data_IF_986025185962
#
_entry.id   IF_986025185962
#
_cell.length_a   1.000
_cell.length_b   1.000
_cell.length_c   1.000
_cell.angle_alpha   90.00
_cell.angle_beta   90.00
_cell.angle_gamma   90.00
#
_symmetry.space_group_name_H-M   'P 1'
#
loop_
_entity.id
_entity.type
_entity.pdbx_description
1 polymer ?
#
# COMPACT_ATOMS: atom_id res chain seq x y z
N UNK A 1 -43.64 -53.07 -19.86
CA UNK A 1 -42.07 -52.62 -19.79
C UNK A 1 -41.41 -52.07 -20.77
N UNK A 2 -42.29 -52.11 -21.76
CA UNK A 2 -41.19 -50.79 -22.73
C UNK A 2 -40.91 -49.70 -22.80
N UNK A 3 -42.21 -48.53 -22.14
CA UNK A 3 -42.04 -47.20 -21.48
C UNK A 3 -41.31 -47.24 -20.66
N UNK A 4 -40.18 -47.80 -19.70
CA UNK A 4 -39.90 -47.77 -18.87
C UNK A 4 -38.31 -47.47 -19.30
N UNK A 5 -38.15 -48.21 -20.60
CA UNK A 5 -36.54 -48.09 -21.27
C UNK A 5 -36.84 -46.88 -21.77
N UNK A 6 -37.72 -46.77 -22.29
CA UNK A 6 -37.60 -45.25 -23.46
C UNK A 6 -36.86 -44.03 -22.84
N UNK A 7 -38.27 -43.52 -21.64
CA UNK A 7 -38.03 -42.86 -20.78
C UNK A 7 -36.18 -42.55 -19.76
N UNK A 8 -35.47 -43.74 -19.74
CA UNK A 8 -34.22 -44.02 -19.17
C UNK A 8 -33.42 -43.22 -20.57
N UNK A 9 -33.89 -44.17 -21.70
CA UNK A 9 -32.94 -43.80 -22.94
C UNK A 9 -32.75 -41.93 -23.04
N UNK A 10 -34.13 -41.44 -23.18
CA UNK A 10 -34.09 -40.07 -23.38
C UNK A 10 -33.41 -39.33 -22.45
N UNK A 11 -33.89 -39.67 -21.02
CA UNK A 11 -33.21 -38.63 -20.13
C UNK A 11 -31.84 -38.74 -19.60
N UNK A 12 -30.86 -40.15 -20.49
CA UNK A 12 -29.47 -40.23 -20.25
C UNK A 12 -28.85 -39.66 -21.70
N UNK A 13 -29.82 -39.26 -22.63
CA UNK A 13 -29.33 -38.90 -24.02
C UNK A 13 -29.21 -37.05 -23.54
N UNK A 14 -30.32 -36.56 -22.65
CA UNK A 14 -30.57 -35.20 -22.77
C UNK A 14 -28.78 -34.96 -21.46
N UNK A 15 -29.01 -35.49 -20.55
CA UNK A 15 -27.66 -35.44 -19.77
C UNK A 15 -26.10 -36.18 -20.02
N UNK A 16 -26.25 -36.45 -21.10
CA UNK A 16 -24.89 -36.48 -21.48
C UNK A 16 -24.79 -35.49 -22.97
N UNK A 17 -25.94 -34.87 -23.31
CA UNK A 17 -25.89 -33.66 -24.19
C UNK A 17 -25.19 -32.05 -23.24
N UNK A 18 -25.96 -32.18 -22.28
CA UNK A 18 -25.58 -30.96 -21.28
C UNK A 18 -24.43 -30.88 -20.64
N UNK A 19 -23.95 -32.13 -20.24
CA UNK A 19 -22.32 -32.32 -19.71
C UNK A 19 -21.45 -31.59 -21.37
N UNK A 20 -21.50 -32.61 -22.04
CA UNK A 20 -21.04 -32.17 -23.29
C UNK A 20 -20.89 -30.36 -23.77
N UNK A 21 -22.11 -30.03 -23.61
CA UNK A 21 -22.40 -28.61 -23.72
C UNK A 21 -21.45 -27.47 -22.83
N UNK A 22 -21.95 -27.81 -21.24
CA UNK A 22 -21.41 -27.38 -20.24
C UNK A 22 -19.98 -27.60 -20.16
N UNK A 23 -19.28 -28.87 -20.89
CA UNK A 23 -17.96 -29.16 -20.59
C UNK A 23 -17.51 -27.99 -22.12
N UNK A 24 -17.79 -28.26 -23.44
CA UNK A 24 -17.36 -27.19 -24.16
C UNK A 24 -17.51 -25.97 -23.84
N UNK A 25 -18.66 -25.32 -23.09
CA UNK A 25 -18.97 -23.49 -23.05
C UNK A 25 -17.12 -23.64 -21.96
N UNK A 26 -16.95 -24.67 -20.66
CA UNK A 26 -15.89 -24.62 -19.76
C UNK A 26 -14.89 -24.23 -20.56
N UNK A 27 -14.69 -25.22 -21.24
CA UNK A 27 -13.01 -25.38 -22.29
C UNK A 27 -12.88 -24.31 -23.12
N UNK A 28 -14.14 -23.62 -23.81
CA UNK A 28 -14.27 -22.30 -24.89
C UNK A 28 -13.79 -20.81 -23.24
N UNK A 29 -14.66 -21.05 -22.37
CA UNK A 29 -14.22 -20.19 -21.24
C UNK A 29 -12.77 -19.61 -21.11
N UNK A 30 -12.50 -21.25 -20.72
CA UNK A 30 -10.54 -21.47 -20.22
C UNK A 30 -9.93 -21.13 -21.17
N UNK A 31 -10.38 -21.41 -22.74
CA UNK A 31 -9.42 -21.10 -23.99
C UNK A 31 -9.55 -19.65 -24.01
N UNK A 32 -10.31 -19.27 -23.91
CA UNK A 32 -11.18 -17.76 -24.09
C UNK A 32 -10.23 -16.94 -23.16
N UNK A 33 -9.90 -17.26 -21.95
CA UNK A 33 -8.75 -16.67 -20.69
C UNK A 33 -8.10 -16.85 -20.77
N UNK A 34 -7.99 -16.69 -22.56
CA UNK A 34 -6.22 -16.03 -23.24
C UNK A 34 -5.94 -14.96 -22.61
N UNK A 35 -4.67 -15.82 -21.28
CA UNK A 35 -3.87 -14.66 -20.86
C UNK A 35 -3.41 -13.11 -22.29
N UNK A 36 -4.28 -11.89 -21.96
CA UNK A 36 -4.42 -10.73 -22.95
C UNK A 36 -3.42 -10.47 -21.56
N UNK A 37 -2.23 -10.69 -21.71
CA UNK A 37 -1.08 -9.40 -21.69
C UNK A 37 -1.35 -8.67 -21.94
N UNK A 38 -1.66 -7.41 -20.49
CA UNK A 38 -2.22 -6.28 -20.75
C UNK A 38 -1.34 -5.32 -21.65
N UNK A 39 -1.69 -5.50 -23.03
CA UNK A 39 -0.81 -3.81 -23.87
C UNK A 39 -0.29 -2.98 -22.98
N UNK A 40 1.11 -3.43 -22.76
CA UNK A 40 1.95 -2.44 -22.26
C UNK A 40 1.85 -1.01 -22.46
N UNK A 41 1.69 0.12 -22.17
CA UNK A 41 1.00 1.24 -22.21
C UNK A 41 2.70 1.95 -22.33
N UNK A 42 3.00 1.98 -23.38
CA UNK A 42 4.91 2.64 -23.36
C UNK A 42 5.01 3.46 -22.67
N UNK A 43 3.80 4.69 -22.93
CA UNK A 43 4.35 5.79 -21.97
C UNK A 43 4.38 5.50 -20.27
N UNK A 44 3.22 5.09 -20.19
CA UNK A 44 3.14 4.76 -18.50
C UNK A 44 4.09 3.99 -18.32
N UNK A 45 4.71 2.59 -19.18
CA UNK A 45 5.84 2.34 -18.69
C UNK A 45 7.04 2.89 -18.23
N UNK A 46 7.75 3.98 -19.24
CA UNK A 46 8.84 4.77 -19.83
C UNK A 46 8.58 5.72 -18.36
N UNK A 47 7.74 6.56 -18.10
CA UNK A 47 7.39 7.29 -17.07
C UNK A 47 7.88 7.00 -15.33
N UNK A 48 7.08 5.24 -15.68
CA UNK A 48 7.10 4.42 -14.06
C UNK A 48 8.64 4.08 -14.00
N UNK A 49 9.06 3.79 -15.29
CA UNK A 49 10.57 3.69 -14.96
C UNK A 49 11.88 4.73 -15.01
N UNK A 50 11.46 6.00 -15.29
CA UNK A 50 11.94 6.88 -14.53
C UNK A 50 11.86 7.70 -13.30
N UNK A 51 10.68 7.50 -12.71
CA UNK A 51 10.65 7.71 -11.56
C UNK A 51 10.98 6.47 -10.36
N UNK A 52 11.38 5.34 -11.01
CA UNK A 52 11.81 3.98 -10.66
C UNK A 52 13.20 4.64 -10.37
N UNK A 53 13.66 4.89 -11.54
CA UNK A 53 15.39 5.02 -11.86
C UNK A 53 15.53 6.30 -10.87
N UNK A 54 14.90 7.03 -10.38
CA UNK A 54 14.96 9.10 -9.88
C UNK A 54 15.03 8.28 -8.34
N UNK A 55 14.08 7.54 -7.74
CA UNK A 55 13.63 6.93 -7.13
C UNK A 55 14.81 6.06 -5.89
N UNK A 56 15.15 4.99 -7.28
CA UNK A 56 16.65 4.05 -6.89
C UNK A 56 18.01 5.14 -6.71
N UNK A 57 18.02 6.21 -7.84
CA UNK A 57 19.43 6.64 -7.25
C UNK A 57 19.08 7.73 -6.35
N UNK A 58 18.08 8.16 -5.87
CA UNK A 58 17.95 8.85 -4.81
C UNK A 58 18.46 7.71 -3.17
N UNK A 59 18.09 7.38 -3.37
CA UNK A 59 17.95 6.16 -2.19
C UNK A 59 19.55 5.46 -2.12
N UNK A 60 19.93 5.21 -3.30
CA UNK A 60 21.68 4.72 -3.45
C UNK A 60 22.10 5.90 -2.82
N UNK A 61 21.96 6.98 -2.83
CA UNK A 61 22.86 7.73 -2.68
C UNK A 61 22.72 8.56 -0.79
N UNK A 62 21.51 8.63 -0.97
CA UNK A 62 21.57 8.38 0.68
C UNK A 62 21.80 7.31 1.54
N UNK A 63 21.31 6.24 1.23
CA UNK A 63 22.26 4.81 1.67
C UNK A 63 23.62 4.06 1.64
N UNK A 64 24.25 5.18 0.90
CA UNK A 64 25.74 5.04 0.62
C UNK A 64 26.70 5.57 2.11
N UNK A 65 25.70 6.74 2.63
CA UNK A 65 26.52 7.52 3.62
C UNK A 65 26.70 6.62 4.63
N UNK A 66 27.66 6.82 5.61
CA UNK A 66 27.93 5.72 6.68
C UNK A 66 26.23 6.53 7.76
N UNK A 67 26.07 5.60 8.50
CA UNK A 67 25.10 5.92 9.66
C UNK A 67 24.00 5.96 9.06
N UNK A 68 23.42 6.03 7.79
CA UNK A 68 22.69 6.65 7.16
C UNK A 68 21.21 5.37 6.82
N UNK A 69 22.33 4.42 6.56
CA UNK A 69 21.29 3.02 6.45
C UNK A 69 19.50 3.23 6.54
N UNK A 70 19.50 3.60 7.43
CA UNK A 70 17.49 4.23 7.91
C UNK A 70 17.41 2.42 8.25
N UNK A 71 15.61 2.28 7.98
CA UNK A 71 14.84 1.13 8.18
C UNK A 71 15.63 -0.05 6.86
N UNK A 72 15.89 0.22 6.09
CA UNK A 72 16.08 -0.91 5.35
C UNK A 72 17.48 -1.68 5.87
N UNK A 73 18.01 -1.02 6.56
CA UNK A 73 19.59 -1.80 6.87
C UNK A 73 19.08 -2.60 7.99
N UNK A 74 18.36 -2.42 8.53
CA UNK A 74 17.90 -3.78 9.49
C UNK A 74 17.60 -4.91 8.66
N UNK A 75 16.35 -4.34 7.89
CA UNK A 75 15.65 -5.91 6.74
C UNK A 75 17.04 -6.29 5.98
N UNK A 76 17.90 -5.26 5.59
CA UNK A 76 19.04 -6.13 4.76
C UNK A 76 19.86 -6.58 5.45
N UNK A 77 20.27 -6.27 7.32
CA UNK A 77 21.26 -7.28 7.57
C UNK A 77 20.50 -8.50 8.21
N UNK A 78 18.86 -7.88 8.42
CA UNK A 78 18.53 -8.95 8.98
C UNK A 78 18.33 -10.40 8.05
N UNK A 79 18.23 -10.33 6.81
CA UNK A 79 18.10 -11.22 5.57
C UNK A 79 19.38 -11.72 5.55
N UNK A 80 20.85 -11.21 5.05
CA UNK A 80 21.61 -11.84 5.87
C UNK A 80 22.44 -12.58 6.81
N UNK A 81 21.77 -12.38 7.99
CA UNK A 81 21.92 -13.14 8.75
C UNK A 81 21.17 -14.78 9.08
N UNK A 82 20.05 -14.84 8.00
CA UNK A 82 19.36 -15.39 8.08
C UNK A 82 19.44 -16.64 7.29
N UNK A 83 19.99 -16.19 5.79
CA UNK A 83 20.60 -16.89 5.20
C UNK A 83 22.40 -17.30 5.90
N UNK A 84 22.72 -16.99 6.44
CA UNK A 84 23.83 -17.11 7.28
C UNK A 84 23.40 -18.15 7.95
N UNK A 85 22.15 -18.37 8.23
CA UNK A 85 21.69 -19.88 8.92
C UNK A 85 21.40 -19.30 10.55
N UNK A 86 21.20 -17.41 10.87
CA UNK A 86 20.86 -17.24 12.13
C UNK A 86 19.69 -16.73 12.51
N UNK A 87 19.30 -16.24 13.53
CA UNK A 87 18.50 -16.37 13.89
C UNK A 87 18.60 -14.63 13.66
N UNK A 88 17.80 -13.75 12.90
CA UNK A 88 17.78 -12.13 12.78
C UNK A 88 16.95 -11.72 13.40
N UNK A 89 16.39 -11.61 14.80
CA UNK A 89 15.74 -11.19 16.15
C UNK A 89 16.39 -11.18 17.11
N UNK A 90 17.91 -12.13 17.18
CA UNK A 90 18.67 -12.35 17.78
C UNK A 90 20.26 -11.30 17.66
N UNK A 91 20.27 -11.83 16.43
CA UNK A 91 21.78 -11.17 15.50
C UNK A 91 21.38 -9.97 14.76
N UNK A 92 21.21 -8.78 15.44
CA UNK A 92 21.29 -7.32 14.30
C UNK A 92 22.65 -7.27 14.74
N UNK A 93 23.41 -6.86 13.63
CA UNK A 93 24.99 -6.25 13.92
C UNK A 93 25.15 -5.02 14.73
N UNK A 94 25.90 -4.57 15.19
CA UNK A 94 25.92 -3.64 16.06
C UNK A 94 27.29 -3.23 14.89
N UNK A 95 27.10 -1.44 14.97
CA UNK A 95 28.19 -0.87 14.22
C UNK A 95 27.65 0.75 14.08
N UNK A 96 28.44 1.63 12.58
CA UNK A 96 27.43 2.82 12.57
C UNK A 96 26.36 2.75 12.40
N UNK A 97 26.14 1.80 11.47
CA UNK A 97 24.68 1.83 11.03
C UNK A 97 23.42 1.38 11.90
N UNK A 98 24.18 0.74 13.24
CA UNK A 98 22.75 0.68 14.66
C UNK A 98 23.67 1.32 15.66
N UNK A 99 23.70 2.38 15.93
CA UNK A 99 24.37 2.60 17.29
C UNK A 99 23.74 3.36 18.42
N UNK A 100 22.33 3.10 17.91
CA UNK A 100 21.16 2.68 19.11
C UNK A 100 21.44 1.12 19.91
N UNK A 101 21.81 -0.01 19.26
CA UNK A 101 21.43 -1.33 19.28
C UNK A 101 19.71 -1.84 19.30
N UNK A 102 19.64 -1.25 18.25
CA UNK A 102 17.82 -0.92 17.67
C UNK A 102 17.63 -2.64 16.95
N UNK A 103 16.62 -3.43 17.71
CA UNK A 103 16.32 -4.85 17.60
C UNK A 103 15.63 -5.01 16.03
N UNK A 104 15.82 -5.80 15.37
CA UNK A 104 14.84 -6.06 14.16
C UNK A 104 13.31 -6.11 14.41
N UNK A 105 12.50 -5.62 14.22
CA UNK A 105 11.11 -5.35 14.25
C UNK A 105 10.12 -5.42 13.32
N UNK A 106 10.86 -5.99 11.84
CA UNK A 106 9.58 -6.35 10.89
C UNK A 106 9.61 -7.90 11.07
N UNK A 107 8.55 -8.10 10.23
CA UNK A 107 8.07 -9.94 10.44
C UNK A 107 8.69 -10.67 9.00
N UNK A 108 9.00 -11.69 9.49
CA UNK A 108 9.85 -12.63 8.50
C UNK A 108 9.46 -12.95 7.05
N UNK A 109 8.33 -13.10 7.10
CA UNK A 109 7.73 -11.97 5.15
C UNK A 109 8.34 -10.87 4.72
N UNK A 110 8.93 -10.15 5.16
CA UNK A 110 9.75 -8.90 4.67
C UNK A 110 10.92 -9.14 4.81
N UNK A 111 11.43 -10.17 4.71
CA UNK A 111 12.99 -10.62 4.75
C UNK A 111 12.97 -11.41 3.49
N UNK A 112 11.68 -12.39 3.33
CA UNK A 112 11.38 -12.66 1.72
C UNK A 112 11.46 -12.13 0.84
N UNK A 113 10.50 -10.86 1.21
CA UNK A 113 10.58 -10.18 0.00
C UNK A 113 11.75 -9.50 -0.57
N UNK A 114 12.55 -8.65 0.20
CA UNK A 114 13.58 -8.42 0.47
C UNK A 114 14.98 -9.25 -0.25
N UNK A 115 14.71 -10.67 0.06
CA UNK A 115 15.89 -11.71 -0.01
C UNK A 115 16.54 -11.67 -1.73
N UNK A 116 15.99 -11.30 -2.73
CA UNK A 116 16.52 -11.30 -4.33
C UNK A 116 17.38 -10.05 -4.60
N UNK A 117 17.22 -9.07 -3.67
CA UNK A 117 18.41 -7.97 -3.70
C UNK A 117 19.56 -8.35 -2.37
N UNK A 118 19.08 -8.35 -1.49
CA UNK A 118 20.14 -8.60 -0.12
C UNK A 118 21.70 -9.13 -0.40
N UNK A 119 21.92 -9.94 -1.20
CA UNK A 119 23.61 -10.56 -1.93
C UNK A 119 23.76 -8.96 -2.38
N UNK A 120 23.57 -8.31 -3.19
CA UNK A 120 24.44 -6.38 -3.29
C UNK A 120 24.59 -5.96 -1.80
N UNK A 121 25.70 -5.01 -1.99
CA UNK A 121 25.75 -3.80 -0.91
C UNK A 121 25.08 -3.10 -0.54
N UNK A 122 24.49 -2.88 1.17
CA UNK A 122 23.35 -2.20 1.24
C UNK A 122 22.93 -1.33 0.50
N UNK A 123 24.01 -0.03 -0.62
CA UNK A 123 23.36 0.60 -1.20
C UNK A 123 22.73 0.41 -2.32
N UNK A 124 23.49 -0.49 -2.92
CA UNK A 124 23.02 -0.98 -4.16
C UNK A 124 21.52 -1.38 -3.90
N UNK A 125 21.69 -2.66 -3.14
CA UNK A 125 20.17 -3.48 -2.53
C UNK A 125 18.91 -2.63 -2.34
N UNK A 126 19.32 -1.58 -1.39
CA UNK A 126 17.96 -0.12 -1.01
C UNK A 126 17.89 0.65 -2.11
N UNK A 127 19.23 0.46 -3.08
CA UNK A 127 18.67 1.83 -4.29
C UNK A 127 18.02 1.03 -5.47
N UNK A 128 18.30 -0.49 -5.88
CA UNK A 128 17.37 -1.47 -6.72
C UNK A 128 15.76 -1.30 -6.14
N UNK A 129 15.75 -1.57 -4.70
CA UNK A 129 14.56 -1.87 -3.96
C UNK A 129 13.32 -0.94 -4.14
N UNK A 130 14.35 0.21 -3.67
CA UNK A 130 13.06 1.76 -3.74
C UNK A 130 13.19 2.04 -5.13
N UNK A 131 13.72 1.65 -5.97
CA UNK A 131 13.90 1.99 -7.31
C UNK A 131 12.29 1.19 -7.94
N UNK A 132 12.50 -0.58 -7.84
CA UNK A 132 11.15 -1.15 -7.94
C UNK A 132 9.85 -0.62 -7.99
N UNK A 133 9.88 -0.50 -6.40
CA UNK A 133 8.77 -0.05 -5.65
C UNK A 133 8.22 1.11 -6.32
N UNK A 134 9.34 1.80 -6.16
CA UNK A 134 8.97 3.37 -6.85
C UNK A 134 8.16 3.00 -8.38
N UNK A 135 8.96 2.56 -9.12
CA UNK A 135 8.60 2.09 -10.65
C UNK A 135 7.06 1.21 -10.23
N UNK A 136 6.89 0.25 -9.37
CA UNK A 136 5.72 -0.38 -9.83
C UNK A 136 4.13 0.82 -8.95
N UNK A 137 4.84 1.60 -7.84
CA UNK A 137 3.87 2.57 -7.23
C UNK A 137 3.29 3.52 -8.43
N UNK A 138 4.58 4.22 -9.32
CA UNK A 138 3.78 4.72 -10.42
C UNK A 138 3.53 4.41 -11.63
N UNK A 139 3.32 3.21 -12.20
CA UNK A 139 2.85 2.09 -12.99
C UNK A 139 1.28 2.13 -12.67
N UNK A 140 1.27 1.79 -11.33
CA UNK A 140 -0.25 1.31 -10.26
C UNK A 140 -0.97 3.05 -10.47
N UNK A 141 -0.41 3.93 -10.16
CA UNK A 141 -0.99 5.12 -9.87
C UNK A 141 -1.31 5.96 -11.65
N UNK A 142 -0.65 5.47 -12.23
CA UNK A 142 -0.80 5.82 -14.26
C UNK A 142 -2.16 5.17 -14.63
N UNK A 143 -2.39 4.26 -14.15
CA UNK A 143 -3.47 3.46 -14.40
C UNK A 143 -4.34 4.30 -14.65
N UNK A 144 -5.12 5.45 -13.74
CA UNK A 144 -6.26 6.23 -13.38
C UNK A 144 -5.41 7.72 -14.47
N UNK A 145 -4.30 7.62 -15.28
CA UNK A 145 -3.98 9.23 -15.82
C UNK A 145 -2.80 9.57 -14.71
N UNK A 146 -2.41 10.66 -15.33
CA UNK A 146 -1.46 11.94 -14.60
C UNK A 146 -1.78 12.68 -13.14
N UNK A 147 -2.97 12.04 -13.11
CA UNK A 147 -3.84 13.16 -11.51
C UNK A 147 -3.07 12.92 -10.31
N UNK A 148 -2.43 11.53 -10.32
CA UNK A 148 -1.41 11.79 -8.89
C UNK A 148 0.12 11.65 -8.66
N UNK A 149 0.57 12.28 -9.98
CA UNK A 149 1.70 12.39 -10.24
C UNK A 149 2.68 13.22 -9.19
N UNK A 150 2.20 14.50 -8.82
CA UNK A 150 2.67 15.05 -7.73
C UNK A 150 2.72 14.97 -6.50
N UNK A 151 2.53 13.11 -6.19
CA UNK A 151 2.80 12.35 -5.02
C UNK A 151 4.43 12.41 -5.15
N UNK A 152 4.51 11.78 -6.13
CA UNK A 152 6.06 11.91 -6.44
C UNK A 152 7.21 13.11 -5.53
N UNK A 153 6.13 14.06 -6.12
CA UNK A 153 7.21 15.23 -5.31
C UNK A 153 6.62 15.88 -3.53
N UNK A 154 5.91 15.22 -3.22
CA UNK A 154 5.59 14.80 -1.64
C UNK A 154 6.47 14.41 -0.72
N UNK A 155 6.41 14.83 0.37
CA UNK A 155 7.31 14.73 1.54
C UNK A 155 7.69 13.56 2.60
N UNK A 156 6.15 12.93 2.03
CA UNK A 156 6.45 10.96 2.22
C UNK A 156 6.78 10.62 1.18
N UNK A 157 7.19 10.69 0.01
CA UNK A 157 7.43 9.55 -1.04
C UNK A 157 9.27 9.77 -0.48
N UNK A 158 9.29 11.21 -0.78
CA UNK A 158 11.19 11.44 -0.50
C UNK A 158 11.38 10.78 0.54
N UNK A 159 10.36 11.24 2.24
CA UNK A 159 11.12 10.28 3.41
C UNK A 159 11.18 9.29 3.26
N UNK A 160 10.01 8.36 2.67
CA UNK A 160 10.35 7.28 2.46
C UNK A 160 11.43 6.53 1.42
N UNK A 161 11.55 7.04 0.56
CA UNK A 161 13.07 6.76 -0.74
C UNK A 161 14.04 7.00 0.38
N UNK A 162 14.31 8.15 0.82
CA UNK A 162 15.44 8.80 1.64
C UNK A 162 15.42 7.52 2.72
N UNK A 163 15.09 7.28 3.45
CA UNK A 163 14.98 6.91 4.81
C UNK A 163 14.84 4.99 4.61
N UNK A 164 14.53 4.45 3.22
CA UNK A 164 14.60 3.21 2.69
C UNK A 164 13.46 2.72 3.58
N UNK A 165 12.24 3.18 2.99
CA UNK A 165 10.86 2.46 4.06
C UNK A 165 10.14 1.39 2.27
N UNK A 166 9.05 1.03 3.06
CA UNK A 166 8.17 -0.07 2.69
C UNK A 166 7.07 1.01 1.97
N UNK A 167 6.59 1.88 2.18
CA UNK A 167 5.73 2.73 1.82
C UNK A 167 5.29 2.74 0.54
N UNK A 168 6.12 3.03 -0.29
CA UNK A 168 6.43 2.81 -1.71
C UNK A 168 5.91 1.53 -2.37
N UNK A 169 6.18 0.54 -2.41
CA UNK A 169 6.01 -1.03 -2.03
C UNK A 169 4.31 -1.54 -1.39
N UNK A 170 4.40 -1.15 -0.11
CA UNK A 170 2.77 -1.50 0.16
C UNK A 170 1.85 -0.29 -0.65
N UNK A 171 2.20 0.70 -0.81
CA UNK A 171 1.29 1.61 -1.33
C UNK A 171 1.08 0.63 -2.87
N UNK A 172 2.46 0.75 -3.90
CA UNK A 172 1.54 0.01 -4.53
C UNK A 172 0.90 -0.87 -4.65
N UNK A 173 0.91 -1.90 -3.67
CA UNK A 173 0.30 -3.54 -3.31
C UNK A 173 -1.11 -2.97 -3.24
N UNK A 174 -1.13 -2.12 -2.65
CA UNK A 174 -2.82 -1.59 -2.56
C UNK A 174 -3.72 -1.15 -4.12
N UNK A 175 -2.24 -1.02 -4.89
CA UNK A 175 -3.03 -0.84 -6.41
C UNK A 175 -3.59 -2.19 -7.27
N UNK A 176 -2.41 -3.05 -6.58
CA UNK A 176 -1.93 -4.22 -7.89
C UNK A 176 -2.22 -5.21 -6.94
N UNK A 177 -3.35 -5.91 -7.21
CA UNK A 177 -3.54 -7.09 -6.33
C UNK A 177 -2.22 -8.33 -6.20
N UNK A 178 -1.79 -8.21 -7.35
CA UNK A 178 -0.52 -9.36 -7.65
C UNK A 178 0.57 -9.19 -6.46
N UNK A 179 0.62 -8.24 -6.04
CA UNK A 179 1.52 -7.82 -4.79
C UNK A 179 1.03 -7.75 -3.34
N UNK A 180 -0.30 -8.30 -3.13
CA UNK A 180 -1.12 -8.12 -2.05
C UNK A 180 0.20 -9.39 -1.12
N UNK A 181 0.82 -10.07 -1.87
CA UNK A 181 1.48 -10.61 -0.38
C UNK A 181 2.73 -9.84 0.37
N UNK A 182 3.05 -9.12 -0.29
CA UNK A 182 4.17 -7.59 0.44
C UNK A 182 3.13 -7.09 1.72
N UNK A 183 1.67 -7.44 2.10
CA UNK A 183 1.12 -6.97 3.14
C UNK A 183 1.74 -7.41 3.99
N UNK A 184 1.62 -8.50 4.39
CA UNK A 184 2.47 -9.48 5.39
C UNK A 184 3.99 -9.05 5.75
N UNK A 185 4.82 -8.10 5.29
CA UNK A 185 5.88 -7.36 5.29
C UNK A 185 5.62 -6.01 5.96
N UNK A 186 4.74 -5.89 5.85
CA UNK A 186 4.12 -4.31 6.98
C UNK A 186 2.84 -4.45 7.20
N UNK A 187 2.45 -5.36 7.98
CA UNK A 187 1.22 -5.65 8.13
C UNK A 187 0.16 -4.49 8.69
N UNK A 188 0.90 -3.81 9.37
CA UNK A 188 -0.25 -2.27 10.01
C UNK A 188 -0.50 -1.57 8.40
N UNK A 189 0.54 -1.70 7.87
CA UNK A 189 0.32 -0.58 6.47
C UNK A 189 -0.43 -1.71 5.36
N UNK A 190 -0.09 -2.85 5.77
CA UNK A 190 -1.04 -3.84 4.47
C UNK A 190 -2.24 -3.92 4.45
N UNK A 191 -2.76 -4.00 6.48
CA UNK A 191 -4.31 -4.23 6.33
C UNK A 191 -4.75 -2.79 5.70
N UNK A 192 -4.26 -1.61 6.11
CA UNK A 192 -5.15 -0.30 5.55
C UNK A 192 -5.08 -0.21 4.27
N UNK A 193 -3.77 -0.86 3.60
CA UNK A 193 -3.79 -0.70 2.13
C UNK A 193 -5.30 -1.99 1.03
N UNK A 194 -4.50 -3.14 2.01
CA UNK A 194 -5.84 -4.11 2.01
C UNK A 194 -7.53 -3.66 1.66
N UNK A 195 -7.71 -2.79 2.95
CA UNK A 195 -9.14 -2.03 3.20
C UNK A 195 -9.42 -1.02 2.02
N UNK A 196 -8.24 -0.14 1.10
CA UNK A 196 -8.93 0.26 0.12
C UNK A 196 -9.69 -0.15 -1.04
N UNK A 197 -8.81 -1.73 -1.52
CA UNK A 197 -9.17 -2.36 -2.33
C UNK A 197 -9.14 -3.76 -1.64
N UNK A 198 -9.43 -4.28 -0.85
CA UNK A 198 -9.81 -5.66 -0.62
C UNK A 198 -10.32 -6.55 -2.02
N UNK A 199 -8.87 -7.80 -1.39
CA UNK A 199 -9.16 -8.71 -2.58
C UNK A 199 -9.12 -10.27 -1.83
N UNK A 200 -9.15 -10.97 -2.62
CA UNK A 200 -8.64 -12.31 -1.97
C UNK A 200 -7.32 -12.93 -2.09
N UNK A 201 -6.90 -12.41 -3.50
CA UNK A 201 -5.33 -12.61 -4.28
C UNK A 201 -4.41 -12.26 -2.97
N UNK A 202 -4.55 -10.94 -2.43
CA UNK A 202 -3.48 -10.93 -1.41
C UNK A 202 -3.83 -11.27 0.05
N UNK A 203 -5.06 -11.94 0.26
CA UNK A 203 -4.90 -12.87 1.72
C UNK A 203 -4.40 -13.79 1.25
N UNK A 204 -4.43 -14.78 -0.11
CA UNK A 204 -3.44 -16.22 -0.45
C UNK A 204 -2.24 -15.79 -0.40
N UNK A 205 -1.73 -14.51 -0.72
CA UNK A 205 -0.41 -14.61 -1.28
C UNK A 205 0.03 -14.05 0.17
N UNK A 206 -0.97 -13.25 1.06
CA UNK A 206 0.07 -12.98 2.52
C UNK A 206 0.09 -14.17 3.31
N UNK A 207 -0.98 -15.23 3.02
CA UNK A 207 -1.08 -16.40 3.94
C UNK A 207 0.41 -17.24 3.15
N UNK A 208 0.49 -17.17 1.76
CA UNK A 208 1.50 -17.86 1.11
C UNK A 208 3.05 -17.85 2.03
N UNK A 209 2.97 -16.16 1.90
CA UNK A 209 4.32 -16.16 2.80
C UNK A 209 4.77 -16.46 3.78
N UNK A 210 3.27 -15.86 4.69
CA UNK A 210 3.40 -16.71 6.25
C UNK A 210 4.03 -18.17 6.16
N UNK A 211 3.53 -18.78 5.25
CA UNK A 211 3.63 -20.31 5.35
C UNK A 211 4.80 -20.79 4.97
N UNK A 212 5.43 -20.02 4.38
CA UNK A 212 6.69 -20.33 3.58
C UNK A 212 7.83 -20.31 4.76
N UNK A 213 7.43 -18.65 5.65
CA UNK A 213 8.18 -17.67 6.54
C UNK A 213 8.35 -18.95 7.98
N UNK A 214 7.01 -19.58 8.06
CA UNK A 214 7.34 -20.44 9.76
C UNK A 214 7.99 -21.61 9.11
N UNK A 215 7.78 -22.49 7.77
CA UNK A 215 8.52 -22.97 7.49
C UNK A 215 10.20 -22.97 7.26
N UNK A 216 10.86 -21.84 7.25
CA UNK A 216 12.07 -21.37 7.62
C UNK A 216 12.39 -21.02 8.96
N UNK A 217 11.92 -20.57 10.08
CA UNK A 217 12.04 -20.01 10.96
C UNK A 217 10.68 -20.63 11.68
N UNK A 218 10.15 -21.25 12.69
CA UNK A 218 8.98 -21.65 13.37
C UNK A 218 8.85 -20.74 14.40
N UNK A 219 10.10 -20.11 14.61
CA UNK A 219 9.95 -19.54 16.00
C UNK A 219 9.65 -17.85 15.84
N UNK A 220 9.86 -17.53 14.96
CA UNK A 220 10.10 -16.03 14.47
C UNK A 220 8.62 -15.45 14.85
N UNK A 221 6.94 -15.72 14.75
CA UNK A 221 6.34 -14.54 15.75
C UNK A 221 6.01 -14.45 16.71
N UNK A 222 7.12 -15.59 17.42
CA UNK A 222 7.46 -15.23 19.29
C UNK A 222 8.58 -14.46 19.20
N UNK A 223 9.49 -14.52 18.73
CA UNK A 223 10.70 -13.32 18.07
C UNK A 223 10.32 -12.18 18.42
N UNK A 224 9.63 -11.79 16.72
CA UNK A 224 9.22 -10.62 16.61
C UNK A 224 8.12 -10.00 17.53
N UNK A 225 7.30 -11.15 18.18
CA UNK A 225 6.59 -10.38 19.37
C UNK A 225 6.98 -9.71 20.53
N UNK A 226 8.23 -10.38 20.94
CA UNK A 226 9.00 -10.00 21.83
C UNK A 226 9.52 -8.00 21.61
N UNK A 227 10.24 -8.44 20.42
CA UNK A 227 11.21 -7.23 19.66
C UNK A 227 10.09 -6.14 20.20
N UNK A 228 9.00 -6.46 19.10
CA UNK A 228 7.82 -4.76 19.25
C UNK A 228 7.24 -4.75 20.49
N UNK A 229 6.82 -5.87 21.27
CA UNK A 229 6.76 -5.49 23.02
C UNK A 229 7.90 -4.62 23.56
N UNK A 230 9.31 -4.70 23.09
CA UNK A 230 10.41 -4.06 24.09
C UNK A 230 10.59 -2.42 23.20
N UNK A 231 9.51 -2.12 22.15
CA UNK A 231 9.70 -0.97 21.81
C UNK A 231 7.75 -0.51 21.60
N UNK A 232 7.39 0.42 23.03
CA UNK A 232 6.19 0.80 22.98
C UNK A 232 5.78 1.59 22.09
N UNK A 233 6.62 2.47 21.61
CA UNK A 233 6.50 3.70 20.75
C UNK A 233 5.50 3.75 19.35
N UNK A 234 4.99 3.30 19.08
CA UNK A 234 3.74 3.00 18.22
C UNK A 234 2.97 3.39 18.65
N UNK A 235 1.81 4.80 17.97
CA UNK A 235 0.51 5.07 17.85
C UNK A 235 -0.11 4.90 17.18
N UNK A 236 -1.43 4.66 17.03
CA UNK A 236 -2.69 5.04 16.45
C UNK A 236 -2.52 6.28 15.95
N UNK A 237 -3.02 7.16 15.04
CA UNK A 237 -4.08 8.51 14.82
C UNK A 237 -4.82 8.59 15.85
N UNK A 238 -5.68 8.07 15.45
CA UNK A 238 -7.05 8.33 16.36
C UNK A 238 -6.82 8.26 18.03
N UNK A 239 -6.04 8.02 18.66
CA UNK A 239 -5.52 8.01 20.18
C UNK A 239 -4.36 9.54 20.32
N UNK A 240 -4.37 10.66 19.40
CA UNK A 240 -4.31 11.64 19.34
C UNK A 240 -5.40 12.65 20.22
N UNK A 241 -5.03 13.65 20.37
CA UNK A 241 -6.11 14.92 20.64
C UNK A 241 -6.99 15.04 19.45
N UNK A 242 -6.33 15.19 18.12
CA UNK A 242 -7.25 15.42 17.13
C UNK A 242 -7.58 14.23 16.58
N UNK A 243 -7.55 13.31 16.59
CA UNK A 243 -7.39 12.04 16.45
C UNK A 243 -8.74 11.33 15.86
N UNK A 244 -9.35 11.35 17.21
CA UNK A 244 -11.43 11.47 16.62
C UNK A 244 -11.83 11.95 15.92
N UNK A 245 -11.69 13.47 15.48
CA UNK A 245 -12.11 13.27 14.16
C UNK A 245 -11.77 12.98 12.99
N UNK A 246 -10.94 12.12 12.90
CA UNK A 246 -10.86 11.00 11.81
C UNK A 246 -12.08 10.11 11.59
N UNK A 247 -12.88 9.75 12.64
CA UNK A 247 -14.10 8.89 12.67
C UNK A 247 -14.93 9.60 11.69
N UNK A 248 -15.12 10.76 11.45
CA UNK A 248 -15.98 11.19 10.62
C UNK A 248 -16.07 11.09 9.04
N UNK A 249 -14.71 10.21 9.10
CA UNK A 249 -14.70 9.69 7.60
C UNK A 249 -15.66 8.60 7.44
N UNK A 250 -16.08 7.61 8.53
CA UNK A 250 -17.27 6.66 8.50
C UNK A 250 -18.36 7.45 7.85
N UNK A 251 -18.85 8.89 7.89
CA UNK A 251 -19.91 8.98 6.73
C UNK A 251 -19.85 8.93 5.65
N UNK A 252 -18.26 8.64 4.85
CA UNK A 252 -18.33 7.93 3.85
C UNK A 252 -17.93 6.71 3.76
N UNK A 253 -18.00 5.81 4.79
CA UNK A 253 -16.92 4.31 4.35
C UNK A 253 -17.41 3.54 3.65
N UNK A 254 -18.41 3.22 2.29
CA UNK A 254 -18.66 3.00 1.19
C UNK A 254 -17.41 3.65 0.20
N UNK A 255 -17.06 4.47 0.70
CA UNK A 255 -15.49 4.76 -0.62
C UNK A 255 -14.52 4.43 -0.10
N UNK A 256 -13.19 3.69 -1.21
CA UNK A 256 -12.11 3.20 -0.07
C UNK A 256 -11.51 3.79 0.28
N UNK A 257 -11.23 5.42 -0.12
CA UNK A 257 -10.55 6.54 0.53
C UNK A 257 -11.09 6.62 1.79
N UNK A 258 -12.22 6.27 2.42
CA UNK A 258 -12.87 6.71 3.32
C UNK A 258 -12.30 5.23 4.68
N UNK A 259 -12.17 4.00 3.95
CA UNK A 259 -11.93 2.63 4.60
C UNK A 259 -10.71 3.03 4.93
N UNK A 260 -9.80 3.08 3.60
CA UNK A 260 -8.18 3.63 3.78
C UNK A 260 -8.06 4.53 5.13
N UNK A 261 -8.46 5.87 5.07
CA UNK A 261 -7.95 6.58 5.75
C UNK A 261 -8.65 5.88 7.59
N UNK A 262 -9.86 5.49 8.00
CA UNK A 262 -10.11 4.90 9.35
C UNK A 262 -9.33 3.92 9.49
N UNK A 263 -8.86 3.08 8.86
CA UNK A 263 -7.90 2.00 8.53
C UNK A 263 -6.42 2.54 9.43
N UNK A 264 -6.00 3.61 8.39
CA UNK A 264 -5.03 4.29 8.85
C UNK A 264 -5.10 5.33 10.19
N UNK A 265 -6.10 5.46 11.03
CA UNK A 265 -6.35 6.47 11.70
C UNK A 265 -6.03 4.74 13.19
N UNK A 266 -6.47 3.90 12.85
CA UNK A 266 -6.44 3.08 14.05
C UNK A 266 -5.47 1.75 13.94
N UNK A 267 -4.99 1.65 13.36
CA UNK A 267 -3.23 0.91 13.17
C UNK A 267 -2.32 1.78 13.37
N UNK A 268 -1.15 0.84 14.17
CA UNK A 268 -0.33 1.43 15.00
C UNK A 268 0.79 1.67 13.73
N UNK A 269 1.04 3.18 14.16
CA UNK A 269 2.39 3.31 13.34
C UNK A 269 3.65 4.42 13.78
N UNK A 270 4.48 4.34 13.21
CA UNK A 270 5.79 5.32 13.51
C UNK A 270 4.88 6.84 13.76
N UNK A 271 4.40 7.18 12.79
CA UNK A 271 3.51 8.80 12.70
C UNK A 271 4.58 9.66 12.03
N UNK A 272 5.22 9.07 11.13
CA UNK A 272 6.14 9.79 10.37
C UNK A 272 5.90 10.23 8.85
N UNK A 273 6.64 11.14 8.19
CA UNK A 273 5.77 11.40 7.09
C UNK A 273 5.59 10.10 6.21
N UNK A 274 6.99 9.37 6.43
CA UNK A 274 6.83 8.19 4.72
C UNK A 274 5.77 6.99 5.03
N UNK A 275 5.03 6.92 6.42
CA UNK A 275 4.22 6.16 6.44
C UNK A 275 2.64 6.81 5.75
N UNK A 276 2.96 7.62 5.77
CA UNK A 276 1.59 8.82 5.45
C UNK A 276 1.13 8.34 3.55
N UNK A 277 2.13 8.18 3.04
CA UNK A 277 2.07 7.81 1.42
C UNK A 277 1.61 7.03 1.14
N UNK A 278 1.35 6.07 2.04
CA UNK A 278 -0.66 5.16 1.30
C UNK A 278 -2.29 6.56 1.21
N UNK A 279 -1.91 7.23 2.03
CA UNK A 279 -2.85 8.38 2.01
C UNK A 279 -2.57 9.21 0.80
N UNK A 280 -1.87 9.25 0.06
CA UNK A 280 -1.90 9.90 -1.27
C UNK A 280 -2.88 9.21 -2.27
N UNK A 281 -3.20 7.68 -2.00
CA UNK A 281 -4.22 7.18 -2.65
C UNK A 281 -5.59 8.21 -2.19
N UNK A 282 -6.18 8.67 -1.64
CA UNK A 282 -7.74 9.58 -1.47
C UNK A 282 -7.11 10.54 -2.31
N UNK A 283 -6.28 11.23 -2.72
CA UNK A 283 -6.31 12.06 -3.68
C UNK A 283 -7.64 11.76 -4.98
N UNK A 284 -8.77 12.82 -5.10
CA UNK A 284 -8.75 11.95 -6.84
C UNK A 284 -8.78 12.86 -7.90
N UNK A 285 -8.13 14.14 -7.77
CA UNK A 285 -7.73 15.63 -8.90
C UNK A 285 -6.29 15.80 -8.53
N UNK A 286 -5.90 16.31 -10.23
CA UNK A 286 -4.57 16.62 -9.48
C UNK A 286 -4.44 17.94 -9.26
N UNK A 287 -5.48 18.68 -8.78
CA UNK A 287 -4.98 19.17 -7.47
C UNK A 287 -5.17 19.23 -6.08
N UNK A 288 -6.30 18.38 -5.76
CA UNK A 288 -6.19 17.48 -4.47
C UNK A 288 -4.56 16.79 -4.44
N UNK A 289 -4.14 16.08 -5.14
CA UNK A 289 -3.07 15.58 -5.19
C UNK A 289 -2.03 16.79 -5.27
N UNK A 290 -1.52 17.83 -5.93
CA UNK A 290 -0.93 18.79 -5.49
C UNK A 290 -1.12 19.43 -4.67
N UNK A 291 -2.09 19.80 -3.81
CA UNK A 291 -2.36 20.41 -2.51
C UNK A 291 -2.11 19.16 -1.36
N UNK A 292 -1.70 18.39 -1.20
CA UNK A 292 -1.60 17.13 -0.47
C UNK A 292 -0.05 17.23 -0.13
N UNK A 293 0.54 16.87 -1.65
CA UNK A 293 1.95 16.97 -1.69
C UNK A 293 2.88 18.38 -1.48
N UNK A 294 1.95 19.55 -1.42
CA UNK A 294 2.34 21.12 -1.04
C UNK A 294 2.03 20.74 0.20
N UNK A 295 0.95 20.77 1.19
CA UNK A 295 0.82 20.87 2.47
C UNK A 295 1.60 19.58 3.35
N UNK A 296 2.28 18.38 2.75
CA UNK A 296 2.80 17.52 3.14
C UNK A 296 4.54 18.22 3.38
N UNK A 297 4.85 19.26 2.36
CA UNK A 297 6.16 19.76 2.46
C UNK A 297 6.12 20.93 3.70
N UNK A 298 5.21 21.63 3.13
CA UNK A 298 5.22 22.73 4.61
C UNK A 298 4.84 22.08 5.91
N UNK A 299 4.70 20.85 6.35
CA UNK A 299 4.13 20.56 7.41
C UNK A 299 6.04 19.97 7.74
N UNK A 300 6.21 19.42 6.95
CA UNK A 300 8.08 18.83 6.60
C UNK A 300 8.97 19.99 7.20
N UNK A 301 8.92 21.21 6.59
CA UNK A 301 9.87 22.17 6.58
C UNK A 301 9.61 22.52 8.24
N UNK A 302 7.90 22.96 8.25
CA UNK A 302 7.63 23.53 9.48
C UNK A 302 8.45 22.44 10.65
N UNK A 303 8.58 21.09 10.38
CA UNK A 303 8.95 20.42 11.82
C UNK A 303 10.19 20.66 11.26
N UNK A 304 11.13 20.68 10.65
CA UNK A 304 12.54 20.45 10.48
C UNK A 304 13.36 21.95 11.25
N UNK A 305 12.34 23.19 10.84
CA UNK A 305 12.27 24.55 11.29
C UNK A 305 12.17 24.38 13.41
N UNK A 306 11.47 23.57 13.69
CA UNK A 306 11.38 23.41 14.93
C UNK A 306 11.97 22.90 15.76
N UNK A 307 13.08 21.60 14.94
CA UNK A 307 13.75 20.54 15.50
C UNK A 307 15.30 21.88 16.05
N UNK A 308 15.26 21.50 17.31
CA UNK A 308 16.33 22.02 18.04
C UNK A 308 17.44 20.91 18.26
N UNK A 309 18.87 21.49 18.52
CA UNK A 309 19.84 20.49 18.75
C UNK A 309 19.76 19.28 19.52
N UNK A 310 20.09 18.45 19.43
CA UNK A 310 19.99 17.07 19.83
C UNK A 310 18.53 16.49 20.27
N UNK A 311 17.78 17.31 19.83
CA UNK A 311 16.27 16.62 19.31
C UNK A 311 15.86 14.74 18.28
N UNK A 312 15.43 14.19 18.99
CA UNK A 312 15.44 13.39 18.46
C UNK A 312 13.77 13.27 17.89
N UNK A 313 13.61 12.91 16.58
CA UNK A 313 13.00 13.01 15.56
C UNK A 313 11.69 12.63 15.09
N UNK A 314 11.20 11.24 16.00
CA UNK A 314 10.22 10.44 15.28
C UNK A 314 9.28 11.43 16.65
N UNK A 315 9.09 11.39 17.57
CA UNK A 315 7.97 11.81 18.36
C UNK A 315 7.38 13.78 18.02
N UNK A 316 8.39 13.96 17.90
CA UNK A 316 8.29 15.58 17.31
C UNK A 316 7.82 15.94 15.88
N UNK A 317 7.61 14.59 15.00
CA UNK A 317 6.98 14.71 13.88
C UNK A 317 5.28 14.55 14.12
N UNK A 318 4.70 13.97 15.25
CA UNK A 318 3.60 13.37 15.14
C UNK A 318 2.56 14.26 14.99
N UNK A 319 2.55 15.44 15.84
CA UNK A 319 1.90 16.64 15.47
C UNK A 319 1.21 17.62 13.89
N UNK A 320 2.57 17.02 13.42
CA UNK A 320 2.58 17.39 11.68
C UNK A 320 2.08 16.33 11.06
N UNK A 321 2.55 15.18 11.10
CA UNK A 321 1.95 14.05 10.83
C UNK A 321 0.57 14.04 10.84
N UNK A 322 -0.13 14.28 11.91
CA UNK A 322 -1.51 14.31 12.66
C UNK A 322 -2.34 15.27 11.48
N UNK A 323 -1.49 16.28 11.07
CA UNK A 323 -2.18 17.67 10.55
C UNK A 323 -2.02 16.84 9.13
N UNK A 324 -1.43 15.90 7.99
CA UNK A 324 -1.64 15.59 6.60
C UNK A 324 -3.16 14.83 7.22
N UNK A 325 -3.11 13.63 8.27
CA UNK A 325 -4.67 13.03 8.58
C UNK A 325 -5.64 14.05 7.94
N UNK A 326 -6.15 15.10 8.83
CA UNK A 326 -6.81 16.43 8.49
C UNK A 326 -7.05 16.30 6.93
N UNK A 327 -6.13 16.66 6.49
CA UNK A 327 -6.05 17.33 5.06
C UNK A 327 -6.63 15.66 4.04
N UNK A 328 -6.39 14.99 4.55
CA UNK A 328 -7.12 13.50 3.97
C UNK A 328 -8.42 13.57 4.42
N UNK A 329 -8.74 13.55 5.43
CA UNK A 329 -10.01 13.73 5.81
C UNK A 329 -11.05 14.50 5.26
N UNK A 330 -10.46 15.99 4.94
CA UNK A 330 -11.30 16.91 3.79
C UNK A 330 -11.21 16.59 3.23
N UNK A 331 -10.57 15.93 1.99
CA UNK A 331 -10.64 15.46 0.70
C UNK A 331 -11.56 14.46 0.79
N UNK A 332 -11.69 13.46 1.60
CA UNK A 332 -12.83 12.37 2.00
C UNK A 332 -13.95 12.81 2.17
N UNK A 333 -14.36 13.49 2.73
CA UNK A 333 -15.70 14.44 2.94
C UNK A 333 -16.23 15.69 1.89
N UNK A 334 -15.47 15.58 1.05
CA UNK A 334 -15.39 16.82 -0.38
C UNK A 334 -16.31 15.75 -1.43
N UNK A 335 -17.29 16.84 -1.34
CA UNK A 335 -18.32 16.52 -2.15
C UNK A 335 -17.54 15.61 -3.58
N UNK A 336 -18.41 14.66 -4.37
CA UNK A 336 -17.99 14.14 -5.46
C UNK A 336 -18.30 15.16 -6.36
N UNK A 337 -17.60 15.85 -7.39
CA UNK A 337 -18.20 16.68 -8.65
C UNK A 337 -19.34 16.04 -9.36
N UNK A 338 -18.97 14.65 -9.84
CA UNK A 338 -19.96 14.21 -10.76
C UNK A 338 -21.15 13.99 -9.87
N UNK A 339 -21.44 13.70 -8.32
CA UNK A 339 -22.40 13.71 -7.66
C UNK A 339 -23.67 14.91 -7.35
N UNK A 340 -22.86 16.38 -7.68
CA UNK A 340 -23.32 17.09 -7.32
C UNK A 340 -23.57 17.42 -9.28
N UNK A 341 -23.29 17.19 -10.04
CA UNK A 341 -23.78 17.69 -11.24
C UNK A 341 -24.77 16.38 -11.51
N UNK A 342 -24.83 15.55 -11.39
CA UNK A 342 -26.05 14.18 -11.29
C UNK A 342 -27.23 14.93 -10.51
N UNK A 343 -26.91 15.85 -9.16
CA UNK A 343 -28.24 15.94 -8.54
C UNK A 343 -28.64 17.44 -9.14
N UNK A 344 -28.10 17.91 -9.81
CA UNK A 344 -28.50 19.23 -10.31
C UNK A 344 -29.42 18.91 -12.04
N UNK A 345 -29.02 17.72 -12.34
CA UNK A 345 -30.14 17.50 -13.54
C UNK A 345 -31.04 16.85 -13.07
N UNK A 346 -31.29 16.17 -12.67
CA UNK A 346 -32.42 15.35 -11.38
C UNK A 346 -33.55 16.36 -10.76
N UNK A 347 -33.19 18.06 -10.95
CA UNK A 347 -33.83 18.80 -10.46
C UNK A 347 -35.06 19.02 -11.74
N UNK A 348 -36.35 18.56 -11.59
CA UNK A 348 -37.44 18.35 -12.20
C UNK A 348 -37.92 19.78 -12.61
N UNK A 349 -37.47 20.07 -14.02
CA UNK A 349 -37.89 21.51 -14.81
C UNK A 349 -39.52 21.52 -14.85
N UNK A 350 -40.42 21.10 -14.34
CA UNK A 350 -41.71 21.25 -14.05
C UNK A 350 -42.27 21.44 -12.75
N UNK A 351 -42.78 22.22 -12.85
CA UNK A 351 -43.72 23.34 -12.50
C UNK A 351 -43.79 24.94 -12.67
N UNK A 352 -44.36 24.87 -14.06
CA UNK A 352 -44.69 26.45 -14.40
C UNK A 352 -45.33 26.50 -16.05
N UNK A 353 -46.61 25.68 -15.80
CA UNK A 353 -46.93 26.07 -17.06
C UNK A 353 -48.82 25.55 -16.80
N UNK A 354 -49.33 26.15 -15.50
CA UNK A 354 -50.45 26.30 -15.46
C UNK A 354 -51.90 26.35 -16.67
N UNK A 355 -52.47 26.01 -17.40
CA UNK A 355 -53.30 27.00 -18.80
C UNK A 355 -53.54 27.79 -17.88
N UNK A 356 -53.82 29.37 -19.01
CA UNK A 356 -55.06 29.94 -18.19
C UNK A 356 -56.38 29.62 -18.83
N UNK A 357 -57.45 29.63 -18.16
CA UNK A 357 -58.78 29.47 -18.47
C UNK A 357 -58.99 30.59 -19.14
N UNK A 358 -59.80 30.31 -20.47
CA UNK A 358 -60.15 31.33 -21.29
C UNK A 358 -62.02 31.25 -21.25
#
# INVERSE_FOLDING_TARGET
MQSYEYERFVIQSFRERDTKRVGAALVETAMSARFRFPQLDHRRAVIAVSIGLAGGLLAYAFLRRPGSGGDYFFVWSAARALFAGQNPYHVIAQGPENPGNDVFLYPLPALLVVAPVTWLPLAASGGLFLGLSSALLAYGLLRDGYRRLPLFMGAPFLMAVSLGQWSPLVTAAGLESSLGFVFAAKPNLGLAAWLYRPNVRAIVGGLLIVVVSLAILPTWPVDWYHNIASRPEKFSPIRTLAGPLLLAAAFRWRRPEARLLLAMACVPQALFFYDQLILGLIPRTFRQSLIFSLASFVLLLTWFHRLGPGDYYVQKAIPYALWLYLVALVMVLWPDPKAAAASSVAEPRDATEAPIPT
#
